data_IF_602962663305
#
_entry.id   IF_602962663305
#
_cell.length_a   1.000
_cell.length_b   1.000
_cell.length_c   1.000
_cell.angle_alpha   90.00
_cell.angle_beta   90.00
_cell.angle_gamma   90.00
#
_symmetry.space_group_name_H-M   'P 1'
#
loop_
_entity.id
_entity.type
_entity.pdbx_description
1 polymer ?
#
# COMPACT_ATOMS: atom_id res chain seq x y z
N UNK A 1 -0.70 12.68 20.60
CA UNK A 1 0.31 12.65 19.95
C UNK A 1 0.48 12.04 18.14
N UNK A 2 1.27 12.83 17.54
CA UNK A 2 0.83 12.04 16.01
C UNK A 2 1.89 11.16 15.71
N UNK A 3 1.71 10.23 15.04
CA UNK A 3 3.02 9.10 14.59
C UNK A 3 2.59 8.73 13.33
N UNK A 4 4.12 8.04 12.59
CA UNK A 4 3.91 7.97 11.71
C UNK A 4 3.17 6.81 11.48
N UNK A 5 2.64 6.08 10.50
CA UNK A 5 1.50 5.23 10.27
C UNK A 5 2.40 4.16 8.72
N UNK A 6 2.51 3.00 8.96
CA UNK A 6 2.34 2.27 7.59
C UNK A 6 0.95 1.98 7.53
N UNK A 7 0.33 2.18 5.95
CA UNK A 7 -1.12 1.96 5.79
C UNK A 7 -0.53 0.24 4.65
N UNK A 8 -0.67 -0.65 5.23
CA UNK A 8 -0.93 -2.09 4.81
C UNK A 8 -1.89 -2.48 4.09
N UNK A 9 -1.23 -2.72 2.83
CA UNK A 9 -2.72 -3.15 1.75
C UNK A 9 -2.92 -4.71 1.59
N UNK A 10 -3.24 -5.64 2.31
CA UNK A 10 -3.53 -7.32 1.90
C UNK A 10 -4.77 -7.99 2.05
N UNK A 11 -5.30 -7.11 1.19
CA UNK A 11 -6.39 -8.05 0.32
C UNK A 11 -6.60 -8.93 -0.33
N UNK A 12 -6.73 -10.68 -0.13
CA UNK A 12 -6.59 -11.63 -0.71
C UNK A 12 -7.89 -11.86 -1.42
N UNK A 13 -7.88 -11.39 -2.60
CA UNK A 13 -8.92 -11.58 -3.86
C UNK A 13 -9.08 -13.26 -3.89
N UNK A 14 -9.86 -13.80 -3.95
CA UNK A 14 -10.28 -15.18 -4.28
C UNK A 14 -9.50 -15.46 -5.76
N UNK A 15 -9.99 -14.64 -6.37
CA UNK A 15 -9.74 -14.30 -8.26
C UNK A 15 -8.65 -14.80 -8.63
N UNK A 16 -7.71 -14.37 -7.70
CA UNK A 16 -6.21 -14.41 -8.13
C UNK A 16 -5.10 -15.41 -7.30
N UNK A 17 -6.07 -16.04 -6.04
CA UNK A 17 -5.44 -16.86 -4.96
C UNK A 17 -4.83 -18.16 -6.13
N UNK A 18 -5.21 -19.00 -7.46
CA UNK A 18 -4.28 -19.85 -7.88
C UNK A 18 -3.28 -19.65 -8.52
N UNK A 19 -3.27 -17.96 -9.70
CA UNK A 19 -2.39 -16.98 -9.82
C UNK A 19 -1.49 -17.19 -9.28
N UNK A 20 -1.48 -16.78 -7.63
CA UNK A 20 -0.28 -16.35 -6.59
C UNK A 20 0.12 -17.61 -5.81
N UNK A 21 -0.67 -18.76 -6.36
CA UNK A 21 -0.08 -19.95 -5.67
C UNK A 21 -0.78 -19.93 -4.09
N UNK A 22 -1.80 -19.51 -3.85
CA UNK A 22 -2.71 -19.06 -2.54
C UNK A 22 -1.88 -17.63 -1.72
N UNK A 23 -2.01 -17.66 -0.33
CA UNK A 23 -2.31 -16.23 0.15
C UNK A 23 -1.28 -16.45 0.91
N UNK A 24 -0.26 -17.78 2.05
CA UNK A 24 -0.61 -17.95 2.93
C UNK A 24 1.78 -16.75 3.07
N UNK A 25 2.02 -16.72 1.71
CA UNK A 25 3.02 -15.64 1.62
C UNK A 25 2.82 -14.21 2.03
N UNK A 26 1.52 -13.87 2.32
CA UNK A 26 0.64 -12.60 2.80
C UNK A 26 1.09 -12.40 4.51
N UNK A 27 0.88 -13.68 4.86
CA UNK A 27 1.40 -13.48 5.95
C UNK A 27 2.67 -13.10 6.53
N UNK A 28 3.66 -13.83 5.74
CA UNK A 28 4.64 -13.64 5.94
C UNK A 28 5.49 -12.20 5.90
N UNK A 29 5.30 -11.40 4.90
CA UNK A 29 5.08 -10.10 4.36
C UNK A 29 4.66 -9.12 5.72
N UNK A 30 3.74 -9.01 5.86
CA UNK A 30 2.53 -8.65 6.82
C UNK A 30 3.82 -9.18 8.20
N UNK A 31 3.77 -10.00 8.61
CA UNK A 31 4.66 -10.32 10.03
C UNK A 31 6.17 -9.30 10.00
N UNK A 32 6.91 -9.10 8.81
CA UNK A 32 7.62 -7.92 8.77
C UNK A 32 7.74 -6.66 8.55
N UNK A 33 6.34 -6.52 8.47
CA UNK A 33 6.31 -5.10 8.62
C UNK A 33 5.48 -4.69 9.31
N UNK A 34 4.85 -5.76 10.66
CA UNK A 34 4.74 -5.56 11.94
C UNK A 34 5.59 -5.84 12.55
N UNK A 35 7.01 -6.06 12.48
CA UNK A 35 8.25 -6.23 13.50
C UNK A 35 9.07 -5.00 12.95
N UNK A 36 8.64 -4.19 11.90
CA UNK A 36 9.79 -3.18 11.22
C UNK A 36 8.95 -2.29 12.51
N UNK A 37 7.92 -1.94 12.25
CA UNK A 37 7.00 -0.80 12.50
C UNK A 37 7.19 -1.07 14.19
N UNK A 38 7.21 -2.00 14.71
CA UNK A 38 7.29 -1.87 16.23
C UNK A 38 8.90 -1.35 16.40
N UNK A 39 9.49 -2.08 15.81
CA UNK A 39 11.10 -1.56 16.41
C UNK A 39 11.36 -0.16 15.91
N UNK A 40 10.48 0.92 15.25
CA UNK A 40 10.66 2.40 14.89
C UNK A 40 9.50 2.88 15.10
N UNK A 41 8.51 2.30 16.22
CA UNK A 41 7.97 3.51 17.22
C UNK A 41 6.41 3.85 16.11
N UNK A 42 6.17 2.72 15.29
CA UNK A 42 5.17 3.17 14.18
C UNK A 42 4.30 2.32 14.29
N UNK A 43 2.78 3.04 13.74
CA UNK A 43 2.00 2.92 13.72
C UNK A 43 1.43 1.22 12.60
N UNK A 44 0.89 0.10 12.54
CA UNK A 44 1.11 -0.72 11.37
C UNK A 44 -0.73 -0.69 11.21
N UNK A 45 -1.10 -0.34 9.72
CA UNK A 45 -2.72 -0.28 9.65
C UNK A 45 -2.70 -1.07 8.80
N UNK A 46 -3.24 -2.53 8.95
CA UNK A 46 -4.13 -3.09 8.31
C UNK A 46 -5.32 -2.91 7.31
N UNK A 47 -4.85 -2.72 5.92
CA UNK A 47 -6.31 -2.84 5.42
C UNK A 47 -6.32 -4.05 4.24
N UNK A 48 -7.77 -4.96 4.75
CA UNK A 48 -7.65 -6.60 4.69
C UNK A 48 -9.06 -6.85 3.82
N UNK A 49 -9.81 -5.72 4.14
CA UNK A 49 -10.91 -5.59 3.45
C UNK A 49 -11.28 -4.39 2.48
N UNK A 50 -11.75 -5.26 1.17
CA UNK A 50 -11.81 -3.56 0.18
C UNK A 50 -12.70 -3.17 0.78
N UNK A 51 -13.06 -1.39 0.62
CA UNK A 51 -14.43 -0.93 1.02
C UNK A 51 -14.92 -0.68 -0.43
N UNK A 52 -14.75 -0.96 -1.86
CA UNK A 52 -15.79 -0.87 -2.85
C UNK A 52 -15.36 -2.96 -2.98
N UNK A 53 -16.43 -3.14 -2.94
CA UNK A 53 -15.71 -5.00 -3.13
C UNK A 53 -15.91 -5.46 -4.19
N UNK A 54 -17.06 -4.30 -5.48
CA UNK A 54 -16.15 -5.19 -7.06
C UNK A 54 -15.28 -4.20 -7.44
N UNK A 55 -14.28 -4.92 -7.72
CA UNK A 55 -12.81 -4.97 -7.87
C UNK A 55 -12.59 -4.27 -9.42
N UNK A 56 -13.66 -5.08 -10.53
CA UNK A 56 -13.62 -4.66 -11.47
C UNK A 56 -14.01 -3.34 -11.95
N UNK A 57 -14.70 -2.78 -11.13
CA UNK A 57 -15.42 -1.39 -10.77
C UNK A 57 -14.33 -0.06 -10.27
N UNK A 58 -13.46 -0.79 -9.15
CA UNK A 58 -12.96 -0.20 -8.15
C UNK A 58 -11.38 -0.46 -7.98
N UNK A 59 -9.94 -0.90 -8.31
CA UNK A 59 -9.51 -2.07 -8.35
C UNK A 59 -8.70 -1.55 -6.58
N UNK A 60 -8.26 -2.35 -6.04
CA UNK A 60 -7.57 -2.10 -4.79
C UNK A 60 -6.51 -1.05 -4.42
N UNK A 61 -5.41 -1.03 -5.58
CA UNK A 61 -4.89 -0.10 -5.39
C UNK A 61 -4.62 1.46 -5.78
N UNK A 62 -6.38 1.98 -6.18
CA UNK A 62 -6.75 3.02 -6.09
C UNK A 62 -7.22 3.42 -5.06
N UNK A 63 -8.12 1.99 -4.49
CA UNK A 63 -8.87 2.32 -3.19
C UNK A 63 -7.99 2.61 -1.80
N UNK A 64 -6.81 2.01 -1.51
CA UNK A 64 -5.74 2.55 -1.05
C UNK A 64 -5.56 4.00 -1.19
N UNK A 65 -5.13 4.37 -2.21
CA UNK A 65 -4.79 5.28 -2.59
C UNK A 65 -5.66 7.03 -2.02
N UNK A 66 -6.78 6.70 -2.25
CA UNK A 66 -7.57 7.08 -2.46
C UNK A 66 -8.43 7.76 -0.65
N UNK A 67 -8.72 6.31 -0.51
CA UNK A 67 -9.48 5.97 1.32
C UNK A 67 -8.27 6.07 2.04
N UNK A 68 -6.82 6.11 1.95
CA UNK A 68 -6.20 5.92 3.14
C UNK A 68 -6.77 7.12 3.75
N UNK A 69 -6.42 7.93 3.73
CA UNK A 69 -7.03 8.64 5.09
C UNK A 69 -8.14 8.78 5.86
N UNK A 70 -9.24 8.55 5.01
CA UNK A 70 -10.79 8.67 5.53
C UNK A 70 -10.79 7.25 6.71
N UNK A 71 -10.09 6.47 6.07
CA UNK A 71 -10.32 5.37 6.84
C UNK A 71 -9.22 5.58 8.53
N UNK A 72 -8.37 5.94 7.89
CA UNK A 72 -7.29 6.51 9.61
C UNK A 72 -8.00 7.09 10.12
N UNK A 73 -8.53 8.44 9.75
CA UNK A 73 -9.58 9.46 10.46
C UNK A 73 -10.43 8.60 10.78
N UNK A 74 -11.68 7.55 10.20
CA UNK A 74 -12.95 6.86 10.85
C UNK A 74 -12.20 5.94 11.88
N UNK A 75 -10.83 5.31 12.28
CA UNK A 75 -10.19 4.98 13.06
C UNK A 75 -10.06 5.60 14.17
N UNK A 76 -9.65 6.73 14.03
CA UNK A 76 -9.35 8.08 15.10
C UNK A 76 -7.77 7.53 14.98
N UNK A 77 -7.15 7.05 14.68
CA UNK A 77 -5.78 7.74 13.94
C UNK A 77 -5.14 8.76 13.82
N UNK A 78 -4.50 9.57 14.66
CA UNK A 78 -3.80 11.07 14.39
C UNK A 78 -2.15 10.37 13.86
N UNK A 79 -2.13 10.60 12.76
CA UNK A 79 -1.10 10.19 11.96
C UNK A 79 0.04 11.52 11.64
N UNK A 80 0.96 11.51 11.34
CA UNK A 80 2.03 12.69 10.60
C UNK A 80 2.14 12.64 9.44
N UNK A 81 3.12 11.06 9.57
CA UNK A 81 3.40 10.67 7.77
C UNK A 81 2.42 9.46 7.70
N UNK A 82 2.31 9.35 6.39
CA UNK A 82 1.33 7.74 5.51
C UNK A 82 2.56 7.29 4.88
N UNK A 83 3.20 6.25 4.94
CA UNK A 83 3.60 5.33 3.88
C UNK A 83 2.35 3.96 3.19
N UNK A 84 1.92 4.15 1.77
CA UNK A 84 1.41 3.14 1.64
C UNK A 84 1.94 1.89 1.30
N UNK A 85 1.98 1.16 1.62
CA UNK A 85 2.87 -0.64 1.32
C UNK A 85 1.51 -1.45 0.41
N UNK A 86 1.61 -2.22 -0.52
CA UNK A 86 1.11 -2.97 -1.16
C UNK A 86 1.96 -4.54 -0.02
N UNK A 87 0.82 -4.95 0.09
CA UNK A 87 0.85 -6.75 0.61
C UNK A 87 2.00 -7.37 0.38
N UNK A 88 2.25 -7.15 -0.94
CA UNK A 88 3.31 -8.06 -1.63
C UNK A 88 4.57 -8.06 -1.51
N UNK A 89 4.63 -6.46 -0.63
CA UNK A 89 6.33 -6.14 -0.23
C UNK A 89 6.56 -6.74 1.23
N UNK A 90 7.92 -7.20 0.99
CA UNK A 90 8.34 -7.48 2.24
C UNK A 90 9.62 -6.52 2.58
N UNK A 91 9.46 -6.16 3.88
CA UNK A 91 10.52 -4.99 4.28
C UNK A 91 11.63 -6.08 5.10
N UNK A 92 13.26 -5.44 4.70
CA UNK A 92 14.01 -6.35 5.57
C UNK A 92 14.28 -5.44 7.02
N UNK A 93 14.45 -6.60 8.41
CA UNK A 93 14.68 -6.62 9.37
C UNK A 93 15.78 -4.59 9.41
N UNK A 94 16.46 -4.83 9.09
CA UNK A 94 17.55 -3.49 8.67
C UNK A 94 17.44 -2.40 8.47
N UNK A 95 16.33 -2.68 7.58
CA UNK A 95 16.00 -1.01 6.86
C UNK A 95 15.72 -0.16 8.07
N UNK A 96 16.50 1.47 7.84
CA UNK A 96 16.40 2.15 8.86
C UNK A 96 14.90 3.00 8.73
N UNK A 97 14.56 3.62 9.37
CA UNK A 97 13.31 4.03 9.88
C UNK A 97 13.14 5.31 8.34
N UNK A 98 12.53 4.84 7.33
CA UNK A 98 12.24 5.48 5.89
C UNK A 98 11.50 7.07 6.34
N UNK A 99 10.71 6.82 7.46
CA UNK A 99 9.97 8.61 7.82
C UNK A 99 11.22 10.00 7.99
N UNK A 100 12.48 9.48 8.81
CA UNK A 100 13.43 10.23 8.90
C UNK A 100 14.18 10.84 7.61
N UNK A 101 14.12 9.72 6.94
CA UNK A 101 14.79 9.52 5.53
C UNK A 101 14.16 10.57 4.54
N UNK A 102 12.80 10.53 4.60
CA UNK A 102 11.72 11.88 3.61
C UNK A 102 11.66 12.79 4.47
N UNK A 103 11.70 13.03 5.55
CA UNK A 103 11.77 14.28 6.19
C UNK A 103 10.44 14.92 5.78
N UNK A 104 9.17 14.35 5.91
CA UNK A 104 7.85 15.09 5.21
C UNK A 104 7.49 15.43 4.32
N UNK A 105 8.55 14.82 3.12
CA UNK A 105 8.41 15.09 1.72
C UNK A 105 7.93 14.30 0.99
N UNK A 106 6.77 14.73 0.27
CA UNK A 106 6.01 13.40 -0.57
C UNK A 106 7.26 12.75 -1.19
N UNK A 107 7.13 11.09 -1.27
CA UNK A 107 8.23 10.47 -1.45
C UNK A 107 7.56 9.58 -2.22
N UNK A 108 8.05 9.37 -3.14
CA UNK A 108 7.67 7.78 -4.30
C UNK A 108 9.00 6.98 -4.77
N UNK A 109 8.43 5.62 -4.92
CA UNK A 109 9.58 4.91 -6.05
C UNK A 109 9.43 5.24 -7.56
N UNK A 110 10.33 5.42 -7.76
CA UNK A 110 10.39 6.22 -9.31
C UNK A 110 10.76 4.47 -9.71
N UNK A 111 9.75 3.76 -10.57
CA UNK A 111 10.17 2.61 -11.47
C UNK A 111 11.30 2.95 -12.57
N UNK A 112 12.17 2.24 -12.65
CA UNK A 112 13.27 2.19 -13.51
C UNK A 112 13.18 1.33 -15.31
N UNK A 113 11.81 0.98 -15.03
CA UNK A 113 11.63 -0.19 -15.81
C UNK A 113 11.63 0.95 -17.36
N UNK A 114 11.57 0.31 -18.59
CA UNK A 114 11.13 0.83 -19.69
C UNK A 114 9.98 1.52 -20.25
N UNK A 115 10.86 2.92 -21.24
CA UNK A 115 9.45 3.89 -21.22
C UNK A 115 8.56 2.94 -21.92
N UNK A 116 8.42 1.45 -22.37
CA UNK A 116 7.59 0.99 -23.06
C UNK A 116 6.19 0.33 -21.76
N UNK A 117 6.89 0.37 -20.73
CA UNK A 117 5.93 -0.51 -19.75
C UNK A 117 5.22 1.03 -19.03
N UNK A 118 5.96 2.14 -19.33
CA UNK A 118 5.76 3.69 -18.83
C UNK A 118 4.39 4.11 -19.52
N UNK A 119 4.88 3.97 -21.06
CA UNK A 119 3.46 4.27 -21.92
C UNK A 119 2.62 2.95 -21.81
N UNK A 120 2.52 2.03 -21.69
CA UNK A 120 1.22 1.12 -21.41
C UNK A 120 0.61 1.25 -20.24
N UNK A 121 1.17 2.09 -19.43
CA UNK A 121 0.88 2.55 -18.09
C UNK A 121 -0.18 3.51 -18.46
N UNK A 122 -0.03 4.66 -19.24
CA UNK A 122 -0.37 5.90 -19.26
C UNK A 122 -1.78 5.58 -20.33
N UNK A 123 -1.50 4.62 -21.29
CA UNK A 123 -2.16 4.44 -22.41
C UNK A 123 -3.23 3.33 -21.09
N UNK A 124 -3.12 2.49 -20.48
CA UNK A 124 -4.12 2.45 -19.62
C UNK A 124 -5.16 2.70 -18.80
N UNK A 125 -4.51 3.97 -18.04
CA UNK A 125 -5.25 5.01 -17.52
C UNK A 125 -5.78 5.78 -17.90
N UNK A 126 -5.66 6.44 -19.06
CA UNK A 126 -6.22 7.46 -20.14
C UNK A 126 -7.36 6.12 -20.78
N UNK A 127 -7.55 5.00 -20.94
CA UNK A 127 -8.51 4.40 -21.46
C UNK A 127 -9.76 4.01 -19.95
N UNK A 128 -8.80 3.81 -18.89
CA UNK A 128 -9.87 3.53 -17.51
C UNK A 128 -10.48 4.92 -17.06
N UNK A 129 -9.82 5.74 -17.44
CA UNK A 129 -10.90 7.21 -16.99
C UNK A 129 -11.32 8.32 -17.81
N UNK A 130 -11.50 7.34 -19.14
CA UNK A 130 -12.64 7.96 -20.44
C UNK A 130 -11.76 8.81 -20.75
N UNK A 131 -10.36 9.20 -21.07
CA UNK A 131 -9.49 10.04 -21.48
C UNK A 131 -9.05 11.43 -20.84
N UNK A 132 -9.46 11.80 -19.57
CA UNK A 132 -9.03 12.65 -18.79
C UNK A 132 -7.51 12.86 -18.31
#
# INVERSE_FOLDING_TARGET
>A
MKKNVVFWVGVKNEQYSEKYGGWEWMDITRKSWEYWCKKHDVIFFPMEEPIEKDLTKFRINWQKAIYCFDILDDAGVNYDQIYLVDGMNIIKWDTPNVFELTNHKFTAWRDTDNLGWTYKSIVGYNYFFDGY
#
